data_IF_445099796662
#
_entry.id   IF_445099796662
#
_cell.length_a   1.000
_cell.length_b   1.000
_cell.length_c   1.000
_cell.angle_alpha   90.00
_cell.angle_beta   90.00
_cell.angle_gamma   90.00
#
_symmetry.space_group_name_H-M   'P 1'
#
loop_
_entity.id
_entity.type
_entity.pdbx_description
1 polymer ?
#
# COMPACT_ATOMS: atom_id res chain seq x y z
N UNK A 1 77.00 12.97 -6.60
CA UNK A 1 77.43 11.61 -6.90
C UNK A 1 76.42 10.59 -6.79
N UNK A 2 76.28 9.74 -7.70
CA UNK A 2 76.46 8.45 -7.55
C UNK A 2 75.19 7.65 -6.47
N UNK A 3 74.57 6.81 -6.78
CA UNK A 3 73.52 5.50 -7.19
C UNK A 3 73.44 4.64 -5.78
N UNK A 4 72.65 3.55 -5.95
CA UNK A 4 72.38 2.52 -6.46
C UNK A 4 70.92 1.98 -6.42
N UNK A 5 70.53 1.69 -7.23
CA UNK A 5 69.26 -0.04 -7.03
C UNK A 5 70.09 -0.75 -6.90
N UNK A 6 69.31 -2.08 -6.17
CA UNK A 6 69.64 -3.40 -6.59
C UNK A 6 67.95 -4.35 -6.43
N UNK A 7 67.70 -4.71 -7.29
CA UNK A 7 66.50 -5.82 -7.64
C UNK A 7 67.40 -6.97 -7.47
N UNK A 8 66.81 -8.17 -6.72
CA UNK A 8 66.38 -9.67 -7.34
C UNK A 8 65.26 -10.08 -6.10
N UNK A 9 64.12 -10.78 -6.63
CA UNK A 9 63.95 -11.73 -7.01
C UNK A 9 63.35 -12.98 -6.26
N UNK A 10 62.08 -13.44 -6.57
CA UNK A 10 61.43 -14.71 -6.29
C UNK A 10 59.77 -14.43 -5.87
N UNK A 11 58.88 -14.20 -6.89
CA UNK A 11 58.38 -15.42 -7.58
C UNK A 11 57.44 -16.35 -6.77
N UNK A 12 56.17 -16.60 -7.31
CA UNK A 12 54.81 -17.74 -6.80
C UNK A 12 54.72 -17.89 -5.39
N UNK A 13 53.19 -17.89 -5.19
CA UNK A 13 52.12 -18.61 -5.32
C UNK A 13 50.63 -17.92 -5.33
N UNK A 14 49.85 -17.80 -6.25
CA UNK A 14 48.90 -17.70 -6.49
C UNK A 14 47.72 -18.66 -5.18
N UNK A 15 46.50 -18.16 -4.29
CA UNK A 15 45.41 -18.94 -4.57
C UNK A 15 44.57 -17.88 -3.74
N UNK A 16 42.82 -17.44 -5.10
CA UNK A 16 41.94 -17.26 -5.16
C UNK A 16 41.30 -18.65 -4.52
N UNK A 17 40.38 -18.34 -3.82
CA UNK A 17 38.90 -19.25 -3.01
C UNK A 17 37.58 -18.46 -3.40
N UNK A 18 37.05 -19.08 -4.33
CA UNK A 18 35.64 -18.80 -4.81
C UNK A 18 34.79 -19.62 -3.52
N UNK A 19 33.99 -18.86 -3.28
CA UNK A 19 33.29 -19.62 -2.35
C UNK A 19 31.97 -20.04 -3.19
N UNK A 20 32.06 -21.33 -3.13
CA UNK A 20 31.37 -22.32 -4.03
C UNK A 20 29.68 -22.34 -2.93
N UNK A 21 28.92 -22.05 -3.17
CA UNK A 21 27.15 -22.64 -2.67
C UNK A 21 27.13 -23.70 -2.87
N UNK A 22 27.56 -24.80 -2.33
CA UNK A 22 26.62 -26.06 -2.96
C UNK A 22 25.16 -26.39 -1.79
N UNK A 23 24.77 -26.53 -2.19
CA UNK A 23 22.83 -27.31 -2.66
C UNK A 23 23.11 -28.69 -2.20
N UNK A 24 22.95 -28.89 -1.16
CA UNK A 24 22.84 -30.61 -0.94
C UNK A 24 21.44 -30.13 0.41
N UNK A 25 20.61 -31.08 -0.37
CA UNK A 25 19.36 -31.81 0.91
C UNK A 25 19.39 -32.50 1.51
N UNK A 26 19.05 -32.79 2.42
CA UNK A 26 18.85 -34.21 3.50
C UNK A 26 18.10 -33.77 4.40
N UNK A 27 16.64 -34.67 3.69
CA UNK A 27 15.08 -34.84 4.32
C UNK A 27 15.47 -35.84 5.20
N UNK A 28 15.49 -35.33 6.80
CA UNK A 28 14.82 -36.27 7.48
C UNK A 28 13.51 -36.01 8.21
N UNK A 29 13.05 -37.15 7.90
CA UNK A 29 11.38 -37.65 8.19
C UNK A 29 11.49 -37.11 9.71
N UNK A 30 10.44 -36.78 10.34
CA UNK A 30 10.11 -36.62 11.87
C UNK A 30 8.54 -37.31 11.91
N UNK A 31 8.45 -38.88 11.92
CA UNK A 31 7.05 -39.28 12.45
C UNK A 31 7.05 -38.68 13.58
N UNK A 32 5.41 -38.99 14.07
CA UNK A 32 4.55 -38.00 15.59
C UNK A 32 5.36 -39.14 16.32
N UNK A 33 5.53 -38.79 17.95
CA UNK A 33 4.83 -40.44 18.97
C UNK A 33 4.23 -39.36 19.16
N UNK A 34 3.09 -40.05 19.56
CA UNK A 34 1.44 -39.91 20.31
C UNK A 34 2.10 -40.07 21.81
N UNK A 35 1.65 -39.19 22.58
CA UNK A 35 1.95 -39.20 24.23
C UNK A 35 -0.01 -38.82 24.26
N UNK A 36 -1.12 -39.71 24.45
CA UNK A 36 -2.25 -39.35 25.39
C UNK A 36 -1.91 -39.25 26.60
N UNK A 37 -1.95 -37.83 27.23
CA UNK A 37 -2.01 -37.61 28.60
C UNK A 37 -2.38 -35.83 28.98
N UNK A 38 -3.12 -35.37 28.19
CA UNK A 38 -3.66 -34.15 28.90
C UNK A 38 -5.00 -33.76 27.69
N UNK A 39 -6.23 -34.53 27.86
CA UNK A 39 -6.87 -34.63 27.68
C UNK A 39 -8.18 -35.04 28.53
N UNK A 40 -8.07 -34.11 29.65
CA UNK A 40 -9.31 -34.45 30.61
C UNK A 40 -8.91 -33.37 31.92
N UNK A 41 -9.60 -32.12 30.77
CA UNK A 41 -9.86 -31.15 31.68
C UNK A 41 -10.33 -30.10 31.47
N UNK A 42 -11.38 -30.74 30.65
CA UNK A 42 -12.57 -29.39 30.19
C UNK A 42 -13.70 -30.46 29.66
N UNK A 43 -14.58 -30.67 31.23
CA UNK A 43 -15.83 -30.96 30.99
C UNK A 43 -16.63 -31.09 32.47
N UNK A 44 -16.98 -29.76 33.26
CA UNK A 44 -17.18 -29.62 34.16
C UNK A 44 -17.59 -27.86 34.63
N UNK A 45 -18.39 -27.25 33.60
CA UNK A 45 -19.00 -25.81 34.57
C UNK A 45 -19.71 -24.91 33.15
N UNK A 46 -20.78 -25.76 32.78
CA UNK A 46 -22.17 -25.09 31.77
C UNK A 46 -23.72 -25.83 32.76
N UNK A 47 -23.76 -25.72 33.86
CA UNK A 47 -25.16 -25.83 33.96
C UNK A 47 -25.88 -24.83 35.40
N UNK A 48 -26.69 -23.88 35.00
CA UNK A 48 -27.30 -22.87 36.37
C UNK A 48 -27.32 -21.65 36.33
N UNK A 49 -27.52 -21.30 35.86
CA UNK A 49 -29.00 -19.68 36.53
C UNK A 49 -29.27 -19.56 35.48
N UNK A 50 -30.87 -19.27 34.83
CA UNK A 50 -32.00 -18.83 34.69
C UNK A 50 -32.88 -18.49 35.56
N UNK A 51 -33.15 -17.27 36.01
CA UNK A 51 -34.49 -16.62 36.08
C UNK A 51 -34.46 -15.05 36.00
N UNK A 52 -34.94 -14.10 35.43
CA UNK A 52 -36.12 -13.36 35.61
C UNK A 52 -36.45 -12.46 36.98
N UNK A 53 -36.49 -11.14 36.89
CA UNK A 53 -37.71 -10.55 35.79
C UNK A 53 -37.32 -9.19 36.23
N UNK A 54 -37.81 -7.88 35.09
CA UNK A 54 -38.54 -6.82 35.32
C UNK A 54 -38.26 -5.67 34.46
N UNK A 55 -39.42 -5.41 33.58
CA UNK A 55 -39.14 -4.42 32.45
C UNK A 55 -39.68 -2.83 33.73
N UNK A 56 -38.99 -1.77 33.76
CA UNK A 56 -39.55 -0.98 33.84
C UNK A 56 -38.63 0.62 32.51
N UNK A 57 -39.66 0.86 31.62
CA UNK A 57 -39.62 2.35 30.57
C UNK A 57 -40.02 3.37 31.46
N UNK A 58 -39.04 4.02 31.40
CA UNK A 58 -39.52 5.59 31.21
C UNK A 58 -37.54 5.91 30.78
N UNK A 59 -37.98 7.55 29.77
CA UNK A 59 -36.62 8.29 29.47
C UNK A 59 -36.28 8.58 27.79
N UNK A 60 -36.85 9.38 27.44
CA UNK A 60 -36.93 9.53 26.05
C UNK A 60 -35.59 11.09 26.51
N UNK A 61 -34.68 11.34 25.08
CA UNK A 61 -33.47 11.44 25.82
C UNK A 61 -32.85 13.17 25.94
N UNK A 62 -31.91 13.67 26.42
CA UNK A 62 -31.38 14.94 26.29
C UNK A 62 -30.44 14.99 25.13
N UNK A 63 -30.68 15.54 23.87
CA UNK A 63 -29.05 16.10 23.28
C UNK A 63 -28.42 17.41 23.82
N UNK A 64 -27.12 17.63 23.76
CA UNK A 64 -26.50 18.62 23.32
C UNK A 64 -26.29 18.65 22.37
N UNK A 65 -26.65 19.93 21.71
CA UNK A 65 -26.32 20.61 20.91
C UNK A 65 -25.26 20.83 20.79
N UNK A 66 -24.71 20.29 19.87
CA UNK A 66 -22.80 20.80 19.01
C UNK A 66 -22.22 20.86 17.83
N UNK A 67 -22.75 21.96 17.02
CA UNK A 67 -22.29 21.54 15.81
C UNK A 67 -21.20 21.88 15.65
N UNK A 68 -19.99 20.78 15.14
CA UNK A 68 -18.84 20.81 14.63
C UNK A 68 -18.87 20.28 13.56
N UNK A 69 -17.79 21.24 12.86
CA UNK A 69 -17.74 21.39 11.67
C UNK A 69 -16.65 19.99 10.61
N UNK A 70 -17.65 19.97 9.84
CA UNK A 70 -17.72 19.01 8.45
C UNK A 70 -16.05 18.58 8.14
N UNK A 71 -15.43 17.14 8.04
CA UNK A 71 -14.13 16.76 8.24
C UNK A 71 -14.42 16.04 6.55
N UNK A 72 -13.90 16.22 5.54
CA UNK A 72 -13.54 15.77 4.45
C UNK A 72 -12.60 15.06 4.13
N UNK A 73 -11.42 15.32 4.60
CA UNK A 73 -10.27 14.23 4.46
C UNK A 73 -10.58 13.04 4.05
N UNK A 74 -9.83 12.59 2.98
CA UNK A 74 -9.83 10.92 2.49
C UNK A 74 -11.20 10.42 1.61
N UNK A 75 -11.77 11.28 0.78
CA UNK A 75 -12.95 10.96 -0.06
C UNK A 75 -12.47 10.80 -1.31
N UNK A 76 -12.58 9.46 -1.95
CA UNK A 76 -12.43 9.32 -3.75
C UNK A 76 -11.58 8.67 -4.02
N UNK A 77 -11.42 7.51 -3.76
CA UNK A 77 -10.64 6.39 -4.82
C UNK A 77 -11.70 4.77 -4.79
N UNK A 78 -12.32 4.92 -6.22
CA UNK A 78 -13.63 4.17 -6.42
C UNK A 78 -14.27 3.33 -5.62
N UNK A 79 -15.84 3.82 -5.12
CA UNK A 79 -16.48 2.64 -4.98
C UNK A 79 -17.02 1.47 -6.16
N UNK A 80 -16.86 0.45 -5.64
CA UNK A 80 -17.98 -0.08 -6.99
C UNK A 80 -18.00 -1.68 -5.54
N UNK A 81 -19.38 -1.34 -5.32
CA UNK A 81 -20.80 -2.39 -4.80
C UNK A 81 -20.75 -3.53 -5.75
N UNK A 82 -21.34 -4.86 -5.44
CA UNK A 82 -22.05 -5.14 -4.17
C UNK A 82 -21.58 -6.89 -4.58
N UNK A 83 -21.61 -7.47 -3.58
CA UNK A 83 -21.87 -8.59 -3.29
C UNK A 83 -23.49 -9.17 -3.57
N UNK A 84 -24.17 -9.91 -4.44
CA UNK A 84 -25.52 -10.28 -4.58
C UNK A 84 -25.60 -12.08 -4.69
N UNK A 85 -25.45 -12.32 -3.77
CA UNK A 85 -26.16 -14.57 -3.66
C UNK A 85 -27.13 -14.37 -4.54
N UNK A 86 -27.53 -15.70 -5.37
CA UNK A 86 -28.52 -16.37 -5.74
C UNK A 86 -28.27 -17.60 -5.67
N UNK A 87 -29.20 -18.14 -4.96
CA UNK A 87 -29.40 -19.02 -4.18
C UNK A 87 -30.05 -19.88 -5.34
N UNK A 88 -29.77 -22.00 -4.93
CA UNK A 88 -29.70 -22.92 -5.90
C UNK A 88 -30.62 -23.11 -6.85
N UNK A 89 -30.74 -23.81 -8.02
CA UNK A 89 -31.36 -25.43 -7.87
C UNK A 89 -31.02 -26.13 -9.42
N UNK A 90 -31.22 -27.56 -9.48
CA UNK A 90 -29.82 -28.36 -9.49
C UNK A 90 -29.47 -28.86 -11.12
N UNK A 91 -28.65 -30.05 -10.94
CA UNK A 91 -28.33 -30.92 -11.05
C UNK A 91 -29.34 -31.90 -12.08
N UNK A 92 -29.56 -32.18 -13.39
CA UNK A 92 -29.85 -33.41 -14.10
C UNK A 92 -30.13 -33.32 -15.27
N UNK A 93 -28.96 -34.35 -15.44
CA UNK A 93 -28.69 -35.11 -16.77
C UNK A 93 -28.83 -34.81 -18.17
N UNK A 94 -28.10 -35.12 -18.87
CA UNK A 94 -27.70 -36.04 -20.15
C UNK A 94 -26.30 -36.32 -20.69
N UNK A 95 -25.77 -36.99 -20.62
CA UNK A 95 -24.75 -37.67 -21.62
C UNK A 95 -24.84 -38.24 -22.67
N UNK A 96 -23.80 -38.02 -23.85
CA UNK A 96 -23.34 -39.19 -24.98
C UNK A 96 -24.32 -38.82 -26.10
N UNK A 97 -23.54 -37.95 -26.99
CA UNK A 97 -22.97 -38.84 -28.23
C UNK A 97 -21.72 -37.75 -29.33
N UNK A 98 -20.79 -38.83 -29.13
CA UNK A 98 -19.63 -38.10 -29.82
C UNK A 98 -19.86 -39.13 -31.59
N UNK A 99 -19.79 -38.16 -32.48
CA UNK A 99 -18.81 -38.09 -33.80
C UNK A 99 -19.57 -37.66 -34.94
N UNK A 100 -18.14 -36.85 -35.78
CA UNK A 100 -18.09 -36.41 -36.90
C UNK A 100 -19.15 -35.69 -37.64
N UNK A 101 -18.80 -34.13 -37.66
CA UNK A 101 -18.88 -33.75 -38.91
C UNK A 101 -18.00 -32.29 -38.68
N UNK A 102 -17.48 -32.14 -39.90
CA UNK A 102 -16.26 -30.73 -40.98
C UNK A 102 -16.78 -29.68 -40.27
N UNK A 103 -15.53 -28.76 -40.06
CA UNK A 103 -15.05 -27.60 -39.40
C UNK A 103 -15.71 -26.79 -40.44
N UNK A 104 -16.28 -25.37 -40.19
CA UNK A 104 -17.30 -24.91 -41.14
C UNK A 104 -16.46 -23.54 -41.56
N UNK A 105 -16.06 -22.90 -42.27
CA UNK A 105 -15.58 -21.89 -42.61
C UNK A 105 -15.05 -20.76 -42.03
N UNK A 106 -14.40 -19.95 -42.50
CA UNK A 106 -14.65 -18.79 -41.08
C UNK A 106 -15.71 -17.75 -41.25
N UNK A 107 -16.22 -17.96 -42.38
CA UNK A 107 -17.04 -16.71 -43.48
C UNK A 107 -18.63 -16.87 -43.20
N UNK A 108 -19.07 -18.03 -42.40
CA UNK A 108 -20.66 -18.04 -42.17
C UNK A 108 -20.70 -17.62 -40.86
N UNK A 109 -19.43 -17.46 -39.58
CA UNK A 109 -20.56 -16.71 -38.45
C UNK A 109 -19.91 -15.43 -37.99
N UNK A 110 -20.68 -14.50 -39.22
CA UNK A 110 -20.54 -13.31 -39.19
C UNK A 110 -21.31 -12.64 -39.72
N UNK A 111 -22.35 -13.70 -39.96
CA UNK A 111 -23.93 -13.60 -41.29
C UNK A 111 -24.82 -13.57 -39.71
N UNK A 112 -24.86 -14.06 -38.61
CA UNK A 112 -25.89 -14.54 -37.64
C UNK A 112 -25.99 -13.94 -36.16
N UNK A 113 -25.23 -13.37 -35.89
CA UNK A 113 -25.22 -11.99 -34.39
C UNK A 113 -26.33 -10.67 -34.75
N UNK A 114 -27.42 -11.32 -33.54
CA UNK A 114 -28.68 -10.34 -33.34
C UNK A 114 -28.39 -9.11 -32.94
N UNK A 115 -28.55 -8.04 -33.87
CA UNK A 115 -28.34 -6.93 -33.35
C UNK A 115 -29.12 -6.07 -32.20
N UNK A 116 -28.09 -6.69 -30.77
CA UNK A 116 -28.39 -5.71 -29.75
C UNK A 116 -28.80 -3.98 -29.98
N UNK A 117 -29.48 -3.60 -30.63
CA UNK A 117 -30.24 -2.38 -29.69
C UNK A 117 -30.38 -2.52 -28.55
N UNK A 118 -29.77 -1.25 -27.95
CA UNK A 118 -30.23 -1.62 -26.45
C UNK A 118 -29.49 -2.33 -25.41
N UNK A 119 -28.03 -2.05 -25.47
CA UNK A 119 -26.95 -1.63 -24.56
C UNK A 119 -26.88 -0.91 -23.73
N UNK A 120 -27.20 -0.12 -22.50
CA UNK A 120 -27.08 0.04 -21.08
C UNK A 120 -25.70 0.95 -21.63
N UNK A 121 -25.51 2.47 -21.90
CA UNK A 121 -24.35 3.26 -21.84
C UNK A 121 -23.59 2.85 -20.64
N UNK A 122 -22.00 2.42 -20.81
CA UNK A 122 -21.16 1.74 -20.04
C UNK A 122 -20.29 3.02 -19.65
N UNK A 123 -20.90 3.77 -18.74
CA UNK A 123 -20.66 4.50 -17.93
C UNK A 123 -20.28 3.41 -16.31
N UNK A 124 -18.12 3.78 -16.33
CA UNK A 124 -17.56 3.11 -15.38
C UNK A 124 -17.42 1.47 -16.14
N UNK A 125 -16.49 1.47 -17.21
CA UNK A 125 -15.91 -0.17 -17.20
C UNK A 125 -15.09 -0.28 -16.53
N UNK A 126 -15.34 -1.24 -15.76
CA UNK A 126 -14.27 -2.39 -15.10
C UNK A 126 -13.25 -2.19 -15.95
N UNK A 127 -12.06 -1.62 -15.62
CA UNK A 127 -10.96 -2.28 -16.35
C UNK A 127 -10.37 -3.65 -15.99
N UNK A 128 -10.53 -3.89 -17.67
CA UNK A 128 -9.81 -5.68 -17.47
C UNK A 128 -8.70 -5.82 -18.04
N UNK A 129 -8.32 -6.87 -18.05
CA UNK A 129 -6.73 -7.04 -19.02
C UNK A 129 -6.97 -6.92 -20.25
N UNK A 130 -7.88 -7.54 -20.68
CA UNK A 130 -8.70 -6.96 -22.39
C UNK A 130 -8.30 -5.82 -22.58
N UNK A 131 -8.85 -5.01 -21.88
CA UNK A 131 -8.44 -2.85 -22.17
C UNK A 131 -7.21 -2.89 -22.08
N UNK A 132 -6.62 -3.44 -20.93
CA UNK A 132 -5.05 -2.50 -20.87
C UNK A 132 -4.22 -3.39 -21.81
N UNK A 133 -4.50 -4.33 -21.85
CA UNK A 133 -3.78 -5.11 -23.51
C UNK A 133 -3.92 -4.15 -25.16
N UNK A 134 -5.37 -3.89 -25.48
CA UNK A 134 -5.54 -3.02 -26.34
C UNK A 134 -4.85 -1.42 -26.29
N UNK A 135 -5.00 -1.38 -25.06
CA UNK A 135 -4.27 0.67 -25.01
C UNK A 135 -2.47 0.01 -24.86
N UNK A 136 -2.24 -0.79 -25.06
CA UNK A 136 -0.51 -1.16 -24.60
C UNK A 136 -0.03 -1.54 -26.07
N UNK A 137 0.60 -0.52 -26.66
CA UNK A 137 1.25 -0.89 -27.77
C UNK A 137 2.18 -1.81 -28.55
N UNK A 138 2.81 -2.27 -26.91
CA UNK A 138 4.09 -3.36 -27.01
C UNK A 138 3.99 -3.65 -25.18
N UNK A 139 4.75 -5.01 -24.58
CA UNK A 139 4.37 -5.19 -23.01
C UNK A 139 5.64 -4.06 -22.84
N UNK A 140 5.38 -3.65 -21.72
CA UNK A 140 5.90 -3.27 -20.33
C UNK A 140 6.75 -4.30 -19.67
N UNK A 141 8.01 -4.41 -20.00
CA UNK A 141 8.73 -5.28 -19.01
C UNK A 141 9.93 -4.71 -18.04
N UNK A 142 10.06 -5.62 -17.60
CA UNK A 142 11.36 -4.89 -16.29
C UNK A 142 12.32 -4.21 -16.68
N UNK A 143 12.96 -4.89 -17.77
CA UNK A 143 14.04 -4.02 -18.44
C UNK A 143 13.53 -2.60 -19.15
N UNK A 144 12.49 -2.50 -20.13
CA UNK A 144 11.94 -1.73 -20.54
C UNK A 144 11.38 -0.32 -19.46
N UNK A 145 10.96 -0.72 -17.92
CA UNK A 145 10.37 0.42 -17.18
C UNK A 145 12.02 0.64 -16.38
N UNK A 146 12.61 -0.29 -16.39
CA UNK A 146 14.25 0.06 -15.55
C UNK A 146 14.64 1.35 -16.66
N UNK A 147 15.11 1.40 -17.30
CA UNK A 147 15.49 2.16 -18.80
C UNK A 147 14.89 3.50 -18.84
N UNK A 148 13.25 3.30 -18.60
CA UNK A 148 12.38 5.03 -18.96
C UNK A 148 12.20 5.42 -17.30
N UNK A 149 12.31 4.66 -16.18
CA UNK A 149 13.32 5.12 -15.28
C UNK A 149 14.33 5.80 -14.76
N UNK A 150 15.33 5.42 -15.01
CA UNK A 150 16.85 5.87 -15.47
C UNK A 150 16.78 6.87 -16.47
N UNK A 151 16.16 6.78 -17.48
CA UNK A 151 16.17 7.80 -18.23
C UNK A 151 15.24 9.41 -17.17
N UNK A 152 14.20 9.11 -16.85
CA UNK A 152 13.65 9.64 -16.15
C UNK A 152 14.32 10.25 -15.21
N UNK A 153 15.27 9.74 -14.39
CA UNK A 153 16.43 10.61 -13.38
C UNK A 153 16.60 9.62 -12.35
N UNK A 154 15.36 8.54 -12.06
CA UNK A 154 15.92 8.07 -11.10
C UNK A 154 17.20 7.17 -11.05
N UNK A 155 18.26 7.36 -10.21
CA UNK A 155 19.70 7.50 -9.53
C UNK A 155 19.88 6.41 -9.03
N UNK A 156 20.90 5.46 -9.56
CA UNK A 156 21.75 4.41 -8.79
C UNK A 156 22.50 4.87 -7.26
N UNK A 157 21.95 4.41 -5.79
CA UNK A 157 21.96 4.72 -4.64
C UNK A 157 21.12 5.72 -4.51
N UNK A 158 19.91 6.16 -5.01
CA UNK A 158 18.60 7.28 -4.60
C UNK A 158 18.41 6.24 -3.66
N UNK A 159 17.52 7.43 -2.23
CA UNK A 159 16.49 6.57 -1.55
C UNK A 159 15.07 7.22 -2.08
N UNK A 160 14.12 6.66 -2.38
CA UNK A 160 12.58 7.10 -3.09
C UNK A 160 11.32 6.54 -2.60
N UNK A 161 10.74 7.97 -2.54
CA UNK A 161 9.41 7.60 -1.80
C UNK A 161 8.52 7.35 -3.33
N UNK A 162 7.73 6.09 -3.05
CA UNK A 162 6.94 5.68 -4.58
C UNK A 162 5.57 5.70 -4.25
N UNK A 163 4.90 6.60 -5.13
CA UNK A 163 3.09 6.29 -5.41
C UNK A 163 3.26 5.98 -6.43
N UNK A 164 2.11 4.33 -6.84
CA UNK A 164 2.05 4.18 -7.96
C UNK A 164 0.65 3.69 -8.58
N UNK A 165 0.03 3.99 -9.81
CA UNK A 165 -0.83 3.37 -10.31
C UNK A 165 -0.59 2.16 -11.51
N UNK A 166 -0.96 0.91 -11.28
CA UNK A 166 -0.53 -0.06 -11.73
C UNK A 166 -0.81 0.11 -13.25
N UNK A 167 -2.12 -0.09 -13.13
CA UNK A 167 -3.17 -0.33 -14.56
C UNK A 167 -2.61 1.07 -15.67
N UNK A 168 -2.31 2.44 -14.85
CA UNK A 168 -1.74 3.40 -15.68
C UNK A 168 -0.65 3.08 -16.51
N UNK A 169 0.79 2.02 -15.91
CA UNK A 169 1.43 1.96 -16.84
C UNK A 169 1.20 0.99 -18.53
N UNK A 170 -0.28 0.67 -18.50
CA UNK A 170 -0.36 -0.03 -19.55
C UNK A 170 -0.43 -1.92 -19.06
N UNK A 171 -0.34 -2.69 -19.57
CA UNK A 171 -0.34 -4.03 -19.76
C UNK A 171 1.51 -4.49 -19.28
N UNK A 172 1.54 -5.26 -18.14
CA UNK A 172 3.03 -5.10 -17.58
C UNK A 172 3.15 -7.13 -17.74
N UNK A 173 4.21 -7.26 -18.32
CA UNK A 173 4.31 -8.36 -18.25
C UNK A 173 5.30 -8.71 -17.37
N UNK A 174 4.44 -9.66 -15.65
CA UNK A 174 5.24 -9.61 -14.38
C UNK A 174 4.51 -8.67 -13.24
N UNK A 175 3.38 -7.74 -14.13
CA UNK A 175 2.27 -6.99 -13.09
C UNK A 175 3.15 -6.02 -12.14
N UNK A 176 3.04 -6.26 -10.48
CA UNK A 176 3.47 -5.45 -9.88
C UNK A 176 5.35 -6.61 -9.33
N UNK A 177 5.30 -7.23 -9.66
CA UNK A 177 6.51 -8.13 -9.45
C UNK A 177 7.24 -7.23 -10.24
N UNK A 178 7.37 -6.78 -11.51
CA UNK A 178 8.35 -6.61 -12.71
C UNK A 178 8.58 -5.10 -12.26
N UNK A 179 7.33 -4.41 -11.67
CA UNK A 179 7.60 -2.53 -11.24
C UNK A 179 8.10 -3.13 -10.11
N UNK A 180 8.45 -3.70 -9.15
CA UNK A 180 9.43 -3.57 -7.94
C UNK A 180 10.85 -3.57 -8.27
N UNK A 181 10.73 -4.93 -9.11
CA UNK A 181 12.67 -5.44 -9.81
C UNK A 181 12.82 -4.46 -10.75
N UNK A 182 12.36 -3.31 -11.41
CA UNK A 182 12.54 -2.28 -12.17
C UNK A 182 13.11 -1.20 -11.46
N UNK A 183 12.30 -1.28 -10.34
CA UNK A 183 13.14 0.05 -9.47
C UNK A 183 14.18 -0.30 -8.69
N UNK A 184 13.92 -1.26 -8.22
CA UNK A 184 15.09 -2.10 -7.69
C UNK A 184 16.66 -1.87 -8.13
N UNK A 185 16.17 -2.72 -9.93
CA UNK A 185 17.38 -2.09 -10.58
C UNK A 185 18.01 -0.86 -10.80
N UNK A 186 16.92 0.12 -11.49
CA UNK A 186 17.67 1.44 -11.10
C UNK A 186 18.38 1.94 -9.75
N UNK A 187 17.97 1.56 -8.54
CA UNK A 187 18.32 2.22 -7.76
C UNK A 187 19.77 1.77 -7.10
N UNK A 188 19.83 0.04 -7.13
CA UNK A 188 20.67 -0.58 -7.54
C UNK A 188 20.83 -0.64 -5.48
N UNK A 189 21.81 -1.85 -5.23
CA UNK A 189 21.89 -1.84 -3.94
C UNK A 189 22.27 -1.37 -2.90
N UNK A 190 22.85 -0.32 -3.50
CA UNK A 190 23.09 0.90 -2.13
C UNK A 190 21.91 1.74 -2.51
N UNK A 191 20.66 1.60 -2.98
CA UNK A 191 19.23 2.35 -3.10
C UNK A 191 18.72 1.80 -1.78
N UNK A 192 17.45 2.53 -1.05
CA UNK A 192 16.58 2.79 -0.85
C UNK A 192 15.32 2.75 -1.02
N UNK A 193 14.00 1.42 -1.57
CA UNK A 193 12.96 2.15 -2.42
C UNK A 193 11.67 2.17 -0.56
N UNK A 194 11.27 2.80 -0.81
CA UNK A 194 10.24 3.27 0.17
C UNK A 194 8.84 3.56 -0.06
N UNK A 195 7.52 2.53 0.25
CA UNK A 195 5.99 3.22 -0.15
C UNK A 195 5.57 3.12 0.94
N UNK A 196 4.16 3.59 1.18
CA UNK A 196 3.21 4.21 2.15
C UNK A 196 2.44 2.86 1.87
N UNK A 197 2.08 2.24 2.98
CA UNK A 197 1.64 1.07 3.15
C UNK A 197 0.56 0.86 4.28
N UNK A 198 -0.95 2.61 4.29
CA UNK A 198 -1.89 2.84 4.60
C UNK A 198 -2.64 1.61 5.05
N UNK A 199 -3.43 1.43 6.59
CA UNK A 199 -4.18 1.00 6.98
C UNK A 199 -5.89 1.21 7.56
N UNK A 200 -6.19 2.18 6.64
CA UNK A 200 -7.35 2.79 7.02
C UNK A 200 -8.41 2.08 7.67
N UNK A 201 -8.73 1.03 7.38
CA UNK A 201 -9.93 0.02 8.10
C UNK A 201 -9.15 -0.56 9.57
N UNK A 202 -8.46 0.42 10.00
CA UNK A 202 -7.90 -0.53 10.93
C UNK A 202 -8.00 1.48 12.18
N UNK A 203 -8.57 2.43 11.95
CA UNK A 203 -8.62 3.23 12.49
C UNK A 203 -10.25 3.51 13.05
N UNK A 204 -10.94 4.14 14.07
CA UNK A 204 -12.35 3.82 14.60
C UNK A 204 -13.20 3.86 13.80
N UNK A 205 -14.16 2.83 13.76
CA UNK A 205 -15.17 2.64 12.83
C UNK A 205 -16.61 3.74 12.86
N UNK A 206 -16.35 4.64 14.31
CA UNK A 206 -17.50 5.56 15.07
C UNK A 206 -16.69 6.69 13.82
N UNK A 207 -15.83 6.37 13.35
CA UNK A 207 -15.57 7.74 12.36
C UNK A 207 -15.56 7.55 10.96
N UNK A 208 -16.30 6.32 10.59
CA UNK A 208 -15.90 5.80 8.95
C UNK A 208 -17.08 6.49 8.42
N UNK A 209 -16.98 6.89 7.17
CA UNK A 209 -18.23 7.53 6.28
C UNK A 209 -18.02 6.92 4.39
N UNK A 210 -17.27 5.72 4.11
CA UNK A 210 -17.04 5.26 3.39
C UNK A 210 -16.88 3.83 2.90
N UNK A 211 -18.08 3.26 3.23
CA UNK A 211 -19.09 3.37 4.37
C UNK A 211 -19.31 3.82 5.40
N UNK A 212 -19.93 4.28 6.24
CA UNK A 212 -20.28 4.14 7.62
C UNK A 212 -20.22 2.65 8.10
N UNK A 213 -20.61 2.01 9.10
CA UNK A 213 -21.15 0.99 9.80
C UNK A 213 -21.97 1.57 10.68
N UNK A 214 -23.31 0.60 10.80
CA UNK A 214 -24.27 0.69 12.19
C UNK A 214 -23.35 1.02 13.53
N UNK A 215 -24.30 2.25 14.50
CA UNK A 215 -23.42 2.41 15.61
C UNK A 215 -23.56 1.88 16.61
N UNK A 216 -24.50 0.92 16.54
CA UNK A 216 -24.43 -0.72 17.28
C UNK A 216 -23.25 -1.63 16.81
N UNK A 217 -22.53 -1.45 15.87
CA UNK A 217 -21.18 -2.51 15.72
C UNK A 217 -20.00 -1.87 16.07
N UNK A 218 -19.99 -0.72 16.38
CA UNK A 218 -18.66 -0.05 16.86
C UNK A 218 -17.69 -0.66 17.73
N UNK A 219 -18.89 -0.87 19.18
CA UNK A 219 -17.63 -1.50 19.94
C UNK A 219 -17.32 -2.73 20.05
N UNK A 220 -18.76 -3.45 19.12
CA UNK A 220 -18.02 -5.18 18.69
C UNK A 220 -16.41 -4.89 18.04
N UNK A 221 -16.80 -4.15 16.92
CA UNK A 221 -15.38 -3.79 16.32
C UNK A 221 -14.49 -3.13 16.52
N UNK A 222 -14.16 -2.42 17.83
CA UNK A 222 -13.13 -2.18 18.67
C UNK A 222 -12.68 -3.17 19.77
N UNK A 223 -13.73 -4.09 20.03
CA UNK A 223 -13.37 -5.39 21.14
C UNK A 223 -12.64 -6.55 20.00
N UNK A 224 -13.02 -6.86 18.90
CA UNK A 224 -12.95 -7.99 17.95
C UNK A 224 -11.81 -7.45 16.93
N UNK A 225 -11.51 -6.50 16.21
CA UNK A 225 -11.08 -5.99 15.13
C UNK A 225 -9.41 -6.76 15.74
N UNK A 226 -8.88 -7.65 14.53
CA UNK A 226 -7.50 -7.84 14.65
C UNK A 226 -6.32 -6.71 14.97
N UNK A 227 -6.02 -6.67 15.46
CA UNK A 227 -4.68 -5.67 16.11
C UNK A 227 -3.93 -6.09 14.72
N UNK A 228 -3.28 -4.86 14.16
CA UNK A 228 -2.23 -4.45 13.09
C UNK A 228 -0.85 -5.28 13.56
N UNK A 229 -0.50 -5.89 12.64
CA UNK A 229 0.38 -6.93 12.26
C UNK A 229 1.30 -6.54 11.06
N UNK A 230 2.87 -6.16 10.94
CA UNK A 230 3.43 -5.27 9.79
C UNK A 230 3.10 -6.61 8.56
N UNK A 231 3.32 -7.86 9.41
CA UNK A 231 3.56 -9.16 8.29
C UNK A 231 1.84 -9.01 7.73
N UNK A 232 1.33 -9.35 8.38
CA UNK A 232 0.10 -9.87 7.87
C UNK A 232 -1.44 -8.84 7.76
N UNK A 233 -1.34 -7.97 8.34
CA UNK A 233 -2.57 -6.72 7.74
C UNK A 233 -2.14 -5.91 6.25
N UNK A 234 -2.82 -6.06 5.63
CA UNK A 234 -3.36 -5.51 4.07
C UNK A 234 -2.83 -4.10 3.93
N UNK A 235 -2.68 -3.45 2.94
CA UNK A 235 -2.72 -2.40 2.91
C UNK A 235 -4.37 -1.76 2.33
N UNK A 236 -4.75 -0.49 2.42
CA UNK A 236 -6.38 -0.62 1.90
C UNK A 236 -5.87 1.02 1.18
N UNK A 237 -6.20 0.72 -0.32
CA UNK A 237 -6.41 1.90 -1.33
C UNK A 237 -4.42 2.44 -1.78
N UNK A 238 -3.81 1.73 -1.70
CA UNK A 238 -2.51 1.60 -1.64
C UNK A 238 -1.85 0.98 -3.30
N UNK A 239 -2.62 0.36 -3.66
CA UNK A 239 -2.21 -0.42 -4.75
C UNK A 239 -2.02 -2.03 -5.08
N UNK A 240 -1.94 -2.35 -6.01
CA UNK A 240 -0.96 -3.67 -5.54
C UNK A 240 0.26 -3.92 -5.86
N UNK A 241 1.26 -2.66 -6.41
CA UNK A 241 2.68 -2.48 -6.07
C UNK A 241 2.83 -2.24 -4.29
N UNK A 242 2.40 -1.58 -3.86
CA UNK A 242 2.78 -1.58 -2.64
C UNK A 242 2.01 -2.45 -1.48
N UNK A 243 1.11 -3.36 -1.94
CA UNK A 243 0.94 -4.27 -1.32
C UNK A 243 1.84 -5.34 -1.59
N UNK A 244 1.82 -5.44 -2.75
CA UNK A 244 2.95 -6.77 -2.84
C UNK A 244 4.28 -6.62 -2.22
N UNK A 245 5.04 -5.26 -2.31
CA UNK A 245 6.15 -4.51 -1.87
C UNK A 245 6.16 -4.43 -0.52
N UNK A 246 5.44 -4.41 0.50
CA UNK A 246 5.30 -5.01 2.20
C UNK A 246 5.87 -5.98 2.31
N UNK A 247 5.54 -7.22 1.67
CA UNK A 247 5.82 -8.45 1.87
C UNK A 247 6.94 -9.22 1.05
N UNK A 248 7.45 -7.97 0.14
CA UNK A 248 8.53 -8.77 -0.40
C UNK A 248 9.57 -9.28 0.52
N UNK A 249 10.87 -10.06 0.05
CA UNK A 249 11.64 -10.34 0.87
C UNK A 249 12.55 -9.56 1.28
N UNK A 250 12.73 -9.59 2.67
CA UNK A 250 14.03 -8.23 3.14
C UNK A 250 13.17 -6.58 3.52
N UNK A 251 11.88 -6.66 3.29
CA UNK A 251 10.86 -5.93 3.46
C UNK A 251 10.93 -5.43 4.73
N UNK A 252 11.11 -3.88 5.00
CA UNK A 252 11.01 -3.32 6.81
C UNK A 252 9.79 -2.81 6.95
N UNK A 253 8.89 -2.58 7.73
CA UNK A 253 7.38 -1.99 7.42
C UNK A 253 7.26 -1.50 9.18
N UNK A 254 6.91 -0.04 8.94
CA UNK A 254 6.90 0.60 10.55
C UNK A 254 5.92 0.19 10.92
N UNK A 255 5.68 0.57 12.58
CA UNK A 255 4.88 -0.12 13.50
C UNK A 255 3.09 0.59 13.78
N UNK A 256 3.06 1.70 12.71
CA UNK A 256 1.95 2.81 12.52
C UNK A 256 0.51 1.76 12.16
N UNK A 257 -0.06 2.02 12.97
CA UNK A 257 -1.35 0.73 12.90
C UNK A 257 -2.23 0.87 11.75
N UNK A 258 -2.28 2.44 11.39
CA UNK A 258 -3.25 3.10 10.05
C UNK A 258 -2.26 3.74 8.69
N UNK A 259 -1.05 4.05 9.25
CA UNK A 259 -0.16 4.99 8.37
C UNK A 259 0.97 4.53 8.19
N UNK A 260 1.63 3.19 8.08
CA UNK A 260 2.79 2.39 8.12
C UNK A 260 3.54 2.83 6.76
N UNK A 261 4.69 2.62 6.62
CA UNK A 261 5.42 2.47 5.28
C UNK A 261 6.26 1.25 5.56
N UNK A 262 6.63 0.44 4.37
CA UNK A 262 7.27 -0.39 3.77
C UNK A 262 8.63 -0.07 3.27
N UNK A 263 9.56 -0.24 3.38
CA UNK A 263 11.14 0.05 2.91
C UNK A 263 11.99 -1.43 2.50
N UNK A 264 13.03 -0.91 1.88
CA UNK A 264 13.97 -2.09 1.26
C UNK A 264 15.28 -1.04 0.98
N UNK A 265 16.05 -1.81 1.79
CA UNK A 265 17.63 -1.27 0.99
C UNK A 265 18.36 -0.16 2.53
N UNK A 266 19.49 -0.11 2.29
CA UNK A 266 20.32 0.03 3.05
C UNK A 266 20.06 1.10 4.23
N UNK A 267 18.64 1.96 4.59
CA UNK A 267 18.26 2.75 5.12
C UNK A 267 16.41 2.41 5.68
N UNK A 268 16.52 1.00 5.06
CA UNK A 268 15.21 0.73 5.67
C UNK A 268 14.86 0.41 7.26
N UNK A 269 16.02 -0.09 8.10
CA UNK A 269 15.53 0.12 9.28
C UNK A 269 15.68 1.20 9.81
N UNK A 270 16.04 2.30 10.04
CA UNK A 270 15.90 3.83 10.04
C UNK A 270 14.86 4.38 9.88
N UNK A 271 14.83 4.38 8.51
CA UNK A 271 13.60 4.59 7.98
C UNK A 271 12.26 4.02 8.56
N UNK A 272 12.07 3.51 9.06
CA UNK A 272 10.97 2.60 9.28
C UNK A 272 10.43 2.42 11.05
N UNK A 273 11.76 2.62 11.64
CA UNK A 273 11.83 2.45 13.14
C UNK A 273 11.22 3.94 13.87
N UNK A 274 10.86 3.63 15.14
CA UNK A 274 10.15 4.62 16.06
C UNK A 274 8.86 5.04 15.87
N UNK A 275 8.06 4.67 14.67
CA UNK A 275 7.05 5.25 14.22
C UNK A 275 5.97 5.56 15.11
N UNK A 276 5.63 6.91 15.79
CA UNK A 276 5.01 7.57 16.93
C UNK A 276 3.78 7.38 16.37
N UNK A 277 2.48 6.79 17.36
CA UNK A 277 1.06 6.99 17.37
C UNK A 277 0.46 8.28 17.09
N UNK A 278 1.32 9.37 17.78
CA UNK A 278 0.55 10.28 18.35
C UNK A 278 1.47 11.33 16.83
N UNK A 279 2.35 11.11 15.85
CA UNK A 279 2.78 11.58 14.92
C UNK A 279 2.58 10.39 13.81
N UNK A 280 1.40 10.26 13.27
CA UNK A 280 1.39 9.16 12.18
C UNK A 280 1.84 9.59 11.10
N UNK A 281 2.28 11.07 10.67
CA UNK A 281 2.81 11.43 9.27
C UNK A 281 3.87 12.91 9.61
N UNK A 282 3.86 13.43 10.86
CA UNK A 282 4.48 14.32 11.08
C UNK A 282 6.18 14.20 12.03
N UNK A 283 7.00 14.70 12.82
CA UNK A 283 8.29 14.71 12.80
C UNK A 283 8.98 13.59 13.45
N UNK A 284 7.91 12.53 14.20
CA UNK A 284 8.43 11.22 14.45
C UNK A 284 7.72 10.34 13.79
N UNK A 285 7.81 10.37 12.16
CA UNK A 285 6.94 9.75 11.29
C UNK A 285 8.53 9.33 10.32
N UNK A 286 8.19 8.22 9.27
CA UNK A 286 8.85 7.97 8.42
C UNK A 286 9.08 9.52 6.98
N UNK A 287 8.16 10.31 7.13
CA UNK A 287 8.01 10.97 6.26
C UNK A 287 9.43 12.19 6.86
N UNK A 288 9.83 12.58 8.10
CA UNK A 288 10.59 12.98 8.49
C UNK A 288 11.71 12.67 8.65
N UNK A 289 12.41 11.13 8.36
CA UNK A 289 13.34 10.56 8.15
C UNK A 289 13.23 10.66 6.75
N UNK A 290 12.34 10.52 5.72
CA UNK A 290 12.80 10.70 3.78
C UNK A 290 13.37 12.20 3.83
N UNK A 291 12.76 13.18 4.58
CA UNK A 291 13.20 14.42 4.34
C UNK A 291 15.03 14.77 5.09
N UNK A 292 15.10 14.23 5.69
CA UNK A 292 16.38 14.32 6.42
C UNK A 292 17.28 13.48 5.51
N UNK A 293 16.63 12.48 4.53
CA UNK A 293 17.59 11.70 3.90
C UNK A 293 17.53 12.27 2.41
N UNK A 294 17.21 13.05 2.00
CA UNK A 294 16.86 13.81 1.05
C UNK A 294 16.25 12.86 -0.18
N UNK A 295 14.91 12.21 0.52
CA UNK A 295 14.91 11.35 -0.56
C UNK A 295 14.09 11.73 -1.89
N UNK A 296 13.99 11.36 -3.23
CA UNK A 296 13.48 11.63 -3.97
C UNK A 296 11.73 10.70 -4.06
N UNK A 297 10.73 11.88 -4.69
CA UNK A 297 9.55 11.31 -4.30
C UNK A 297 9.18 11.38 -6.16
N UNK A 298 8.87 9.39 -6.38
CA UNK A 298 8.50 9.53 -7.29
C UNK A 298 6.79 9.02 -7.40
N UNK A 299 5.95 10.03 -8.52
CA UNK A 299 4.64 9.69 -8.62
C UNK A 299 4.68 8.88 -9.94
N UNK A 300 4.38 7.39 -9.90
CA UNK A 300 3.92 6.83 -11.44
C UNK A 300 2.57 6.30 -11.92
N UNK A 301 2.43 7.64 -12.52
CA UNK A 301 1.27 7.32 -13.21
C UNK A 301 -0.11 7.56 -12.28
N UNK A 302 0.14 8.82 -10.85
CA UNK A 302 -0.36 9.11 -9.95
C UNK A 302 0.02 10.96 -10.23
N UNK A 303 -1.13 11.61 -9.60
CA UNK A 303 -0.62 13.18 -9.29
C UNK A 303 -0.18 13.47 -7.73
N UNK A 304 -0.05 14.95 -7.42
CA UNK A 304 0.05 14.90 -5.83
C UNK A 304 -0.80 15.16 -5.12
N UNK A 305 -1.78 14.60 -5.29
CA UNK A 305 -3.10 14.10 -4.20
C UNK A 305 -2.89 12.94 -3.62
N UNK A 306 -1.74 12.29 -4.26
CA UNK A 306 -1.46 11.19 -2.91
C UNK A 306 -0.09 11.13 -2.56
N UNK A 307 0.55 12.37 -2.92
CA UNK A 307 2.00 12.95 -2.63
C UNK A 307 1.54 12.76 -1.02
N UNK A 308 2.03 11.45 -0.42
CA UNK A 308 1.97 11.15 0.88
C UNK A 308 3.17 12.51 2.18
N UNK A 309 4.06 12.77 1.13
CA UNK A 309 5.15 13.81 2.15
C UNK A 309 4.57 14.84 2.54
N UNK A 310 3.77 15.36 1.75
CA UNK A 310 3.06 16.65 2.09
C UNK A 310 2.24 16.66 3.50
N UNK A 311 1.68 15.95 3.77
CA UNK A 311 1.82 15.46 5.06
C UNK A 311 2.63 16.21 6.18
N UNK A 312 3.75 15.80 6.11
CA UNK A 312 4.59 16.50 6.73
C UNK A 312 4.98 18.15 6.56
N UNK A 313 4.88 18.72 5.52
CA UNK A 313 4.49 20.27 5.01
C UNK A 313 3.32 20.36 5.83
N UNK A 314 1.91 20.01 5.85
CA UNK A 314 0.80 20.16 7.01
C UNK A 314 1.22 20.55 8.70
N UNK A 315 1.80 19.67 8.66
CA UNK A 315 2.14 19.71 10.30
C UNK A 315 3.05 20.96 10.48
N UNK A 316 4.09 21.13 9.24
CA UNK A 316 5.27 22.09 9.92
C UNK A 316 4.72 23.56 9.52
N UNK A 317 3.43 23.47 8.44
CA UNK A 317 2.84 24.72 8.03
C UNK A 317 1.85 25.09 9.34
N UNK A 318 0.98 24.37 10.18
CA UNK A 318 -0.13 24.33 11.06
C UNK A 318 0.27 23.72 12.02
N UNK A 319 1.77 24.05 12.95
CA UNK A 319 1.74 22.71 13.93
C UNK A 319 1.10 23.01 14.71
N UNK A 320 0.13 24.54 15.03
CA UNK A 320 -1.18 24.64 16.38
C UNK A 320 -2.90 23.84 15.99
N UNK A 321 -2.52 22.73 14.91
CA UNK A 321 -3.85 22.70 14.61
C UNK A 321 -4.49 21.52 15.68
N UNK A 322 -5.90 21.48 16.14
CA UNK A 322 -6.30 20.85 16.73
C UNK A 322 -6.47 19.31 16.52
N UNK A 323 -5.53 18.16 17.86
CA UNK A 323 -5.52 17.24 17.37
C UNK A 323 -7.26 16.66 17.64
N UNK A 324 -7.17 15.27 17.05
CA UNK A 324 -8.40 14.32 16.85
C UNK A 324 -8.21 13.09 18.23
N UNK A 325 -8.72 12.56 18.54
CA UNK A 325 -8.74 11.69 19.58
C UNK A 325 -8.91 10.27 18.75
N UNK A 326 -7.95 9.49 17.87
CA UNK A 326 -7.82 8.41 17.47
C UNK A 326 -8.25 7.08 18.16
N UNK A 327 -8.45 6.25 17.30
CA UNK A 327 -8.34 4.74 17.89
C UNK A 327 -8.29 3.37 17.19
N UNK A 328 -6.99 2.32 17.77
CA UNK A 328 -6.76 1.60 16.51
C UNK A 328 -6.33 0.40 17.24
N UNK A 329 -6.36 -0.67 16.77
CA UNK A 329 -6.27 -1.61 17.31
C UNK A 329 -4.52 -2.11 17.19
N UNK A 330 -3.71 -2.22 18.33
CA UNK A 330 -2.44 -2.46 18.43
C UNK A 330 -1.95 -4.04 19.27
N UNK A 331 -0.64 -4.21 19.19
CA UNK A 331 0.04 -5.42 19.72
C UNK A 331 0.88 -4.73 21.02
N UNK A 332 0.25 -4.78 22.04
CA UNK A 332 1.01 -4.47 23.48
C UNK A 332 1.52 -5.41 24.03
N UNK A 333 2.77 -6.14 24.30
CA UNK A 333 3.35 -7.41 24.93
C UNK A 333 2.67 -8.17 24.26
N UNK A 334 3.00 -8.82 22.98
CA UNK A 334 1.76 -9.51 22.21
C UNK A 334 0.53 -9.84 22.48
N UNK A 335 -0.25 -8.78 23.41
CA UNK A 335 -1.60 -9.26 23.62
C UNK A 335 -2.25 -7.69 22.89
N UNK A 336 -3.43 -7.90 22.10
CA UNK A 336 -4.29 -7.00 21.63
C UNK A 336 -4.75 -6.55 21.88
N UNK A 337 -4.82 -4.78 22.15
CA UNK A 337 -5.59 -3.50 22.82
C UNK A 337 -5.77 -2.46 21.79
N UNK A 338 -7.21 -2.01 22.54
CA UNK A 338 -7.23 -0.90 21.07
C UNK A 338 -6.79 0.50 22.40
N UNK A 339 -5.89 0.96 21.05
CA UNK A 339 -4.97 2.39 21.71
C UNK A 339 -6.04 3.15 20.90
N UNK A 340 -5.87 4.11 22.22
CA UNK A 340 -6.79 5.60 21.67
C UNK A 340 -4.96 6.65 22.63
N UNK A 341 -5.00 7.39 21.37
CA UNK A 341 -3.97 8.18 21.27
C UNK A 341 -4.46 9.70 20.24
N UNK A 342 -3.77 10.64 20.64
CA UNK A 342 -4.02 11.92 20.08
C UNK A 342 -3.31 12.75 19.32
N UNK A 343 -3.88 12.80 17.75
CA UNK A 343 -3.35 12.68 16.75
C UNK A 343 -3.58 13.99 15.88
N UNK A 344 -2.90 14.69 15.04
CA UNK A 344 -3.35 15.58 14.32
C UNK A 344 -4.06 15.57 12.95
N UNK A 345 -5.59 15.59 13.22
CA UNK A 345 -6.29 15.09 11.65
C UNK A 345 -5.76 15.33 10.55
N UNK A 346 -6.15 13.71 9.76
CA UNK A 346 -5.39 14.16 8.08
C UNK A 346 -6.23 14.69 7.41
N UNK A 347 -5.92 16.28 6.57
CA UNK A 347 -6.57 16.74 5.68
C UNK A 347 -6.67 16.35 4.60
N UNK A 348 -8.09 16.61 3.70
CA UNK A 348 -8.10 16.07 2.15
C UNK A 348 -6.94 16.37 1.37
N UNK A 349 -6.20 15.74 1.11
CA UNK A 349 -5.27 15.80 0.14
C UNK A 349 -5.32 16.59 -1.28
N UNK A 350 -6.99 16.93 -1.30
CA UNK A 350 -6.96 17.54 -2.89
C UNK A 350 -6.35 18.90 -2.73
N UNK A 351 -6.10 19.50 -1.63
CA UNK A 351 -4.92 20.84 -1.82
C UNK A 351 -3.33 20.54 -2.19
N UNK A 352 -2.90 19.55 -2.20
CA UNK A 352 -1.65 19.21 -2.75
C UNK A 352 -1.24 19.76 -4.10
N UNK A 353 -2.59 19.68 -5.14
CA UNK A 353 -2.79 19.94 -6.60
C UNK A 353 -2.63 20.72 -6.88
N UNK A 354 -2.94 22.55 -6.14
CA UNK A 354 -1.75 23.25 -6.21
C UNK A 354 -0.46 23.54 -5.90
N UNK A 355 -0.11 23.14 -5.04
CA UNK A 355 1.10 23.01 -4.77
C UNK A 355 2.34 22.40 -5.99
N UNK A 356 1.43 21.07 -6.56
CA UNK A 356 2.29 20.51 -7.41
C UNK A 356 2.18 20.96 -8.85
N UNK A 357 1.15 21.90 -8.88
CA UNK A 357 1.05 22.89 -9.82
C UNK A 357 1.98 23.93 -10.05
N UNK A 358 2.16 24.85 -9.12
CA UNK A 358 3.27 25.68 -8.58
C UNK A 358 4.67 25.15 -8.73
N UNK A 359 5.11 23.77 -8.97
CA UNK A 359 6.48 23.12 -8.51
C UNK A 359 6.74 22.64 -9.86
N UNK A 360 5.79 21.96 -10.63
CA UNK A 360 5.79 21.95 -11.98
C UNK A 360 5.94 23.36 -12.85
N UNK A 361 5.26 24.48 -12.47
CA UNK A 361 5.67 25.58 -12.82
C UNK A 361 6.57 26.46 -12.72
N UNK A 362 7.41 25.97 -11.98
CA UNK A 362 8.59 26.50 -11.41
C UNK A 362 9.90 26.02 -12.15
N UNK A 363 9.40 24.65 -12.76
CA UNK A 363 10.59 23.82 -13.08
C UNK A 363 11.14 22.56 -12.13
N UNK A 364 10.73 22.37 -10.86
CA UNK A 364 10.86 21.80 -10.02
C UNK A 364 10.76 20.71 -10.19
N UNK A 365 10.29 19.83 -10.75
CA UNK A 365 9.26 18.75 -11.17
C UNK A 365 9.82 17.99 -12.18
N UNK A 366 10.20 17.05 -12.55
CA UNK A 366 10.93 16.22 -14.06
C UNK A 366 10.10 15.78 -14.03
N UNK A 367 8.63 15.62 -15.33
CA UNK A 367 7.93 14.91 -15.94
C UNK A 367 8.50 14.01 -17.06
N UNK A 368 8.49 13.03 -16.81
CA UNK A 368 8.38 11.79 -18.09
C UNK A 368 7.18 10.79 -18.32
N UNK A 369 7.56 9.59 -19.17
CA UNK A 369 6.80 8.64 -19.22
C UNK A 369 7.63 7.30 -19.16
N UNK A 370 6.80 6.43 -18.23
CA UNK A 370 7.25 5.10 -17.96
C UNK A 370 5.51 4.18 -18.61
N UNK A 371 5.98 3.29 -19.75
CA UNK A 371 5.08 2.68 -19.62
C UNK A 371 3.75 3.69 -20.85
N UNK A 372 2.57 3.40 -20.28
CA UNK A 372 1.81 4.71 -20.75
C UNK A 372 1.28 5.68 -19.67
N UNK A 373 2.17 5.45 -18.48
CA UNK A 373 1.90 6.35 -17.40
C UNK A 373 2.92 8.01 -17.60
N UNK A 374 1.77 8.86 -17.37
CA UNK A 374 2.60 10.24 -16.87
C UNK A 374 3.54 9.75 -15.74
N UNK A 375 4.83 10.10 -15.56
CA UNK A 375 5.28 10.06 -14.28
C UNK A 375 6.09 11.47 -13.68
N UNK A 376 6.35 11.76 -12.33
CA UNK A 376 7.24 13.02 -11.80
C UNK A 376 7.61 12.33 -10.85
N UNK A 377 9.22 13.33 -11.00
CA UNK A 377 10.41 12.86 -9.94
C UNK A 377 10.75 14.27 -9.51
N UNK A 378 11.03 14.12 -8.45
CA UNK A 378 11.37 15.70 -7.80
C UNK A 378 12.19 15.14 -6.81
N UNK A 379 12.56 16.60 -5.36
CA UNK A 379 13.15 16.32 -4.31
C UNK A 379 12.12 16.26 -3.36
N UNK A 380 12.22 15.76 -2.13
CA UNK A 380 10.90 15.66 -1.46
C UNK A 380 11.33 16.45 -0.43
N UNK A 381 12.44 16.95 -0.09
CA UNK A 381 13.13 18.11 0.62
C UNK A 381 12.11 19.52 0.06
N UNK A 382 12.87 19.69 -1.14
CA UNK A 382 12.06 20.84 -1.89
C UNK A 382 10.59 20.83 -1.72
N UNK A 383 9.99 19.78 -1.95
CA UNK A 383 8.44 19.70 -1.97
C UNK A 383 7.94 20.04 -0.06
N UNK A 384 8.70 19.54 0.40
CA UNK A 384 7.80 20.07 1.49
C UNK A 384 8.27 21.38 1.97
N UNK A 385 9.49 21.94 1.73
CA UNK A 385 9.71 23.30 2.38
C UNK A 385 8.76 24.14 1.33
N UNK A 386 8.47 24.26 -0.07
CA UNK A 386 8.02 24.64 -0.96
C UNK A 386 6.01 24.63 0.02
N UNK A 387 6.32 23.61 -0.47
CA UNK A 387 4.62 24.14 0.36
C UNK A 387 4.30 24.41 1.71
N UNK A 388 5.26 24.02 2.87
CA UNK A 388 5.63 24.67 3.98
C UNK A 388 5.45 26.43 3.49
N UNK A 389 6.07 27.15 2.81
CA UNK A 389 6.36 28.49 2.05
C UNK A 389 5.02 28.72 1.73
N UNK A 390 4.67 28.09 0.64
CA UNK A 390 3.32 28.72 0.05
C UNK A 390 1.72 28.61 1.32
N UNK A 391 2.06 27.59 1.54
CA UNK A 391 0.58 27.91 3.13
C UNK A 391 1.25 28.37 4.20
N UNK A 392 2.20 29.34 4.64
CA UNK A 392 2.29 29.86 5.31
C UNK A 392 1.70 31.00 5.67
N UNK A 393 0.83 31.61 6.34
CA UNK A 393 0.39 32.44 6.86
C UNK A 393 -1.16 32.03 5.99
N UNK A 394 -1.55 31.13 5.79
CA UNK A 394 -2.86 30.67 5.27
C UNK A 394 -3.36 29.93 6.49
N UNK A 395 -4.90 29.56 6.81
CA UNK A 395 -5.82 28.86 7.85
C UNK A 395 -5.83 27.27 6.33
N UNK A 396 -5.68 26.32 7.25
CA UNK A 396 -5.48 24.96 7.00
C UNK A 396 -7.11 24.94 5.99
N UNK A 397 -7.02 24.19 5.14
CA UNK A 397 -8.03 23.68 4.14
C UNK A 397 -9.30 22.71 5.62
N UNK A 398 -10.56 23.17 5.03
CA UNK A 398 -11.65 22.89 6.74
C UNK A 398 -11.80 21.33 5.65
#
# INVERSE_FOLDING_TARGET
>A
MRNSLSRRDAEVESRTSMAQWNWHGSARRHEPKTDLAMARAISDAQVSRQDKIVVLLDGQPQEPSMKRPFFRGCRRAFTSSVFKGALALPLGALMSQARAQSRPNAHEYLSQQPVLQDAPRLTDAVMTEHNLILKTPAPRTRSSLARQLAEGGVTAGSTILVHSSLSSLGWVAGAAVAVIQALMDCIGPNGTLVMPTHTAHLTDPAEWEAPPVPSNWVETLREEMPAYDPATTPTRNMGAVAELFRTWPGARRSLHPTCSFAAIGPRADQITADHALESPLGERSPLAKLYDADACVLLLGVDFDVCTLLHLAEQRAWPNRPKTREGSPILENGVRRWAVYEAPALLDSEHFLPVGRAMKDRGAVKTFSVGNARSMLFSGREAVDFAIHTWKGQLPPG
#
